data_IF_039559915397
#
_entry.id   IF_039559915397
#
_cell.length_a   1.000
_cell.length_b   1.000
_cell.length_c   1.000
_cell.angle_alpha   90.00
_cell.angle_beta   90.00
_cell.angle_gamma   90.00
#
_symmetry.space_group_name_H-M   'P 1'
#
loop_
_entity.id
_entity.type
_entity.pdbx_description
1 polymer ?
#
# COMPACT_ATOMS: atom_id res chain seq x y z
N UNK A 1 -24.53 19.15 -1.98
CA UNK A 1 -23.36 19.31 -2.60
C UNK A 1 -22.52 17.75 -2.14
N UNK A 2 -22.01 17.66 -3.78
CA UNK A 2 -21.01 16.38 -4.08
C UNK A 2 -20.24 16.24 -2.60
N UNK A 3 -20.34 14.54 -2.39
CA UNK A 3 -19.29 14.50 -1.20
C UNK A 3 -17.89 13.62 -2.32
N UNK A 4 -16.76 14.05 -1.76
CA UNK A 4 -15.49 13.67 -2.89
C UNK A 4 -14.23 13.24 -1.90
N UNK A 5 -13.25 13.13 -2.29
CA UNK A 5 -11.65 13.05 -1.29
C UNK A 5 -10.77 13.67 -1.69
N UNK A 6 -10.48 14.49 -0.98
CA UNK A 6 -9.62 15.54 -1.55
C UNK A 6 -8.20 14.95 -1.04
N UNK A 7 -7.00 15.06 -1.88
CA UNK A 7 -5.78 14.64 -1.78
C UNK A 7 -4.87 16.12 -1.41
N UNK A 8 -3.93 15.96 -0.10
CA UNK A 8 -3.30 16.53 0.31
C UNK A 8 -1.82 16.17 -0.32
N UNK A 9 -0.93 16.85 -1.29
CA UNK A 9 0.36 16.90 -2.04
C UNK A 9 1.36 16.81 -0.95
N UNK A 10 0.98 17.79 -0.01
CA UNK A 10 2.42 18.01 0.62
C UNK A 10 2.05 17.14 1.89
N UNK A 11 1.48 15.94 1.94
CA UNK A 11 1.56 14.97 3.23
C UNK A 11 1.76 13.61 2.18
N UNK A 12 1.76 13.37 1.09
CA UNK A 12 1.29 12.13 0.22
C UNK A 12 3.10 11.70 0.38
N UNK A 13 3.67 10.24 0.31
CA UNK A 13 4.41 9.97 0.34
C UNK A 13 4.15 9.16 -0.60
N UNK A 14 3.91 9.15 -1.59
CA UNK A 14 3.28 8.48 -3.17
C UNK A 14 3.75 6.66 -3.05
N UNK A 15 2.73 6.11 -1.94
CA UNK A 15 2.99 4.65 -1.22
C UNK A 15 2.34 3.36 -2.14
N UNK A 16 1.34 3.88 -2.31
CA UNK A 16 0.26 3.16 -3.18
C UNK A 16 -0.89 2.66 -2.67
N UNK A 17 -0.29 2.87 -1.29
CA UNK A 17 -1.55 1.96 -0.19
C UNK A 17 -2.95 1.94 -0.06
N UNK A 18 -3.28 3.31 -0.98
CA UNK A 18 -4.58 3.75 -1.14
C UNK A 18 -4.98 2.97 -2.40
N UNK A 19 -4.42 2.71 -2.95
CA UNK A 19 -4.72 2.37 -4.54
C UNK A 19 -4.53 0.79 -4.26
N UNK A 20 -4.28 0.13 -2.93
CA UNK A 20 -3.96 -1.56 -2.72
C UNK A 20 -5.72 -1.13 -1.92
N UNK A 21 -5.22 -0.18 -0.96
CA UNK A 21 -6.77 -0.73 -0.23
C UNK A 21 -7.90 -0.56 -1.07
N UNK A 22 -8.06 0.40 -2.05
CA UNK A 22 -9.11 0.66 -3.32
C UNK A 22 -9.51 -0.67 -3.80
N UNK A 23 -8.17 -1.40 -4.18
CA UNK A 23 -8.67 -3.13 -5.04
C UNK A 23 -9.20 -4.14 -4.17
N UNK A 24 -8.45 -3.52 -2.55
CA UNK A 24 -8.95 -4.98 -1.76
C UNK A 24 -10.66 -4.59 -1.30
N UNK A 25 -10.86 -3.39 -1.04
CA UNK A 25 -12.01 -3.67 -0.93
C UNK A 25 -13.40 -3.23 -2.04
N UNK A 26 -13.13 -3.57 -2.86
CA UNK A 26 -13.73 -4.14 -4.08
C UNK A 26 -13.85 -5.48 -4.83
N UNK A 27 -12.88 -5.94 -3.87
CA UNK A 27 -12.34 -7.96 -4.33
C UNK A 27 -12.60 -8.34 -2.68
N UNK A 28 -13.63 -8.10 -1.90
CA UNK A 28 -13.99 -8.48 -1.26
C UNK A 28 -12.95 -8.91 0.36
N UNK A 29 -11.82 -7.88 -0.05
CA UNK A 29 -11.11 -8.02 0.81
C UNK A 29 -9.68 -9.14 0.64
N UNK A 30 -9.54 -9.57 -0.61
CA UNK A 30 -9.26 -10.80 -1.00
C UNK A 30 -8.21 -10.14 -1.93
N UNK A 31 -6.81 -10.70 -1.48
CA UNK A 31 -5.65 -10.40 -3.05
C UNK A 31 -5.70 -10.56 -4.28
N UNK A 32 -5.79 -10.05 -5.36
CA UNK A 32 -5.50 -10.10 -7.07
C UNK A 32 -4.80 -10.89 -6.79
N UNK A 33 -4.47 -11.93 -8.14
CA UNK A 33 -3.67 -12.51 -7.86
C UNK A 33 -2.71 -11.94 -9.19
N UNK A 34 -3.87 -11.45 -9.89
CA UNK A 34 -3.01 -10.93 -11.34
C UNK A 34 -3.06 -8.92 -11.77
N UNK A 35 -2.11 -8.98 -12.20
CA UNK A 35 -2.17 -7.54 -12.61
C UNK A 35 -3.03 -7.10 -13.69
N UNK A 36 -3.89 -7.86 -14.28
CA UNK A 36 -5.08 -8.06 -15.39
C UNK A 36 -6.27 -7.61 -14.13
N UNK A 37 -6.20 -7.59 -13.15
CA UNK A 37 -7.32 -7.73 -12.43
C UNK A 37 -7.33 -6.29 -11.00
N UNK A 38 -5.96 -5.88 -11.30
CA UNK A 38 -5.60 -4.53 -10.23
C UNK A 38 -6.39 -3.25 -11.02
N UNK A 39 -7.37 -2.53 -11.04
CA UNK A 39 -7.92 -1.90 -10.87
C UNK A 39 -8.58 -0.98 -10.18
N UNK A 40 -7.53 -0.08 -9.17
CA UNK A 40 -7.77 1.03 -8.49
C UNK A 40 -8.66 1.77 -9.39
N UNK A 41 -9.59 2.56 -8.20
CA UNK A 41 -10.48 3.38 -8.71
C UNK A 41 -10.02 5.20 -8.00
N UNK A 42 -8.85 5.32 -7.79
CA UNK A 42 -7.59 6.10 -6.96
C UNK A 42 -6.02 5.55 -8.21
N UNK A 43 -5.46 6.98 -8.31
CA UNK A 43 -3.76 7.07 -8.81
C UNK A 43 -3.27 7.70 -8.17
N UNK A 44 -2.07 7.33 -7.86
CA UNK A 44 -1.05 7.89 -7.06
C UNK A 44 0.19 8.16 -8.13
N UNK A 45 0.04 9.27 -8.40
CA UNK A 45 1.29 10.20 -9.45
C UNK A 45 2.37 10.05 -8.55
N UNK A 46 3.35 9.89 -8.77
CA UNK A 46 5.56 9.88 -8.35
C UNK A 46 5.99 10.30 -9.52
N UNK A 47 6.17 11.64 -9.37
CA UNK A 47 7.23 12.04 -10.56
C UNK A 47 8.40 13.25 -9.55
N UNK A 48 9.26 13.01 -9.79
CA UNK A 48 10.23 13.47 -9.08
C UNK A 48 9.89 13.83 -7.46
N UNK A 49 10.29 15.19 -7.04
CA UNK A 49 9.78 15.55 -6.28
C UNK A 49 7.81 15.74 -5.67
N UNK A 50 7.49 15.59 -6.31
CA UNK A 50 6.00 15.80 -6.89
C UNK A 50 5.07 14.44 -6.12
N UNK A 51 4.01 14.49 -5.37
CA UNK A 51 3.52 13.12 -5.29
C UNK A 51 1.86 13.57 -4.60
N UNK A 52 1.06 12.54 -5.26
CA UNK A 52 -0.26 12.75 -5.22
C UNK A 52 -0.84 11.77 -5.56
N UNK A 53 -2.58 12.22 -4.73
CA UNK A 53 -3.50 10.72 -5.54
C UNK A 53 -4.24 11.72 -6.59
N UNK A 54 -5.02 11.28 -7.37
CA UNK A 54 -5.52 11.47 -7.79
C UNK A 54 -6.93 10.82 -7.92
N UNK A 55 -7.73 11.26 -7.80
CA UNK A 55 -9.36 10.80 -6.99
C UNK A 55 -10.46 11.66 -8.20
N UNK A 56 -11.39 10.96 -8.49
CA UNK A 56 -12.76 11.41 -9.00
C UNK A 56 -12.80 12.49 -7.21
N UNK A 57 -13.64 14.10 -8.30
CA UNK A 57 -14.26 14.79 -7.87
C UNK A 57 -15.82 14.86 -7.26
N UNK A 58 -16.46 13.45 -8.32
CA UNK A 58 -17.74 13.58 -8.14
C UNK A 58 -18.20 15.08 -8.49
N UNK A 59 -17.88 16.06 -9.38
CA UNK A 59 -18.35 17.13 -9.85
C UNK A 59 -19.90 17.51 -9.99
N UNK A 60 -20.09 18.50 -9.54
CA UNK A 60 -21.65 18.86 -9.29
C UNK A 60 -21.94 18.65 -10.66
N UNK A 61 -20.67 19.46 -11.75
CA UNK A 61 -21.45 20.02 -13.20
C UNK A 61 -21.45 18.63 -14.27
N UNK A 62 -20.92 17.50 -13.27
CA UNK A 62 -20.75 15.87 -14.32
C UNK A 62 -20.15 16.22 -15.60
N UNK A 63 -19.51 16.60 -16.45
CA UNK A 63 -18.86 16.77 -17.68
C UNK A 63 -19.36 14.76 -17.56
N UNK A 64 -18.64 13.82 -17.37
CA UNK A 64 -18.97 12.74 -17.50
C UNK A 64 -20.19 12.00 -17.25
N UNK A 65 -21.31 12.60 -16.85
CA UNK A 65 -22.51 12.34 -16.59
C UNK A 65 -23.33 12.55 -18.10
N UNK A 66 -23.35 14.05 -18.37
CA UNK A 66 -23.45 15.07 -19.39
C UNK A 66 -22.96 14.61 -20.78
N UNK A 67 -21.80 13.66 -20.88
CA UNK A 67 -21.27 12.86 -22.16
C UNK A 67 -21.94 11.61 -22.10
N UNK A 68 -22.51 11.12 -21.39
CA UNK A 68 -22.86 9.72 -21.62
C UNK A 68 -24.32 9.60 -22.25
N UNK A 69 -24.04 8.92 -23.37
CA UNK A 69 -24.72 8.42 -24.86
C UNK A 69 -26.14 7.71 -24.05
N UNK A 70 -25.96 6.58 -23.20
CA UNK A 70 -26.72 5.82 -22.81
C UNK A 70 -27.58 6.13 -21.04
N UNK A 71 -27.26 7.63 -20.73
CA UNK A 71 -27.84 7.87 -19.37
C UNK A 71 -27.22 6.49 -17.85
N UNK A 72 -26.32 6.07 -18.01
CA UNK A 72 -25.18 5.45 -17.36
C UNK A 72 -24.66 5.46 -15.44
N UNK A 73 -24.31 7.02 -16.05
CA UNK A 73 -23.87 7.76 -15.20
C UNK A 73 -25.03 9.06 -14.85
N UNK A 74 -25.36 9.06 -13.36
CA UNK A 74 -26.17 9.97 -12.60
C UNK A 74 -26.03 10.03 -11.35
N UNK A 75 -26.42 10.88 -10.89
CA UNK A 75 -25.94 11.81 -9.35
C UNK A 75 -26.76 10.38 -8.60
N UNK A 76 -26.31 9.85 -7.69
CA UNK A 76 -26.66 9.40 -6.58
C UNK A 76 -26.41 9.62 -5.20
N UNK A 77 -27.04 9.51 -4.15
CA UNK A 77 -26.72 10.11 -2.57
C UNK A 77 -25.52 11.09 -2.72
N UNK A 78 -25.51 12.22 -3.17
CA UNK A 78 -24.74 12.99 -3.25
C UNK A 78 -23.04 12.62 -3.80
N UNK A 79 -23.17 12.28 -4.61
CA UNK A 79 -22.34 11.33 -5.68
C UNK A 79 -22.36 11.17 -7.02
N UNK A 80 -21.58 11.25 -8.03
CA UNK A 80 -21.82 10.97 -9.27
C UNK A 80 -21.66 9.23 -9.18
N UNK A 81 -22.71 8.54 -9.86
CA UNK A 81 -22.61 6.75 -9.73
C UNK A 81 -22.48 6.86 -11.61
N UNK A 82 -21.73 5.02 -11.54
CA UNK A 82 -21.86 4.57 -12.72
C UNK A 82 -22.70 3.29 -12.85
N UNK A 83 -23.86 3.04 -13.29
CA UNK A 83 -24.45 1.71 -13.16
C UNK A 83 -24.08 1.01 -14.36
N UNK A 84 -23.29 -0.24 -14.12
CA UNK A 84 -22.61 -1.22 -14.97
C UNK A 84 -24.10 -1.51 -15.84
N UNK A 85 -24.94 -1.73 -15.95
CA UNK A 85 -25.86 -2.81 -16.18
C UNK A 85 -26.51 -1.77 -17.53
N UNK A 86 -26.24 -0.61 -17.37
CA UNK A 86 -26.91 0.30 -18.53
C UNK A 86 -25.37 0.30 -19.10
N UNK A 87 -24.12 1.31 -19.02
CA UNK A 87 -22.91 1.25 -19.29
C UNK A 87 -22.83 0.45 -20.76
N UNK A 88 -22.24 1.08 -21.57
CA UNK A 88 -21.85 0.38 -22.94
C UNK A 88 -20.49 0.51 -23.01
N UNK A 89 -19.79 1.05 -22.68
CA UNK A 89 -18.33 0.70 -23.03
C UNK A 89 -17.78 1.87 -23.80
N UNK A 90 -18.42 3.08 -24.37
CA UNK A 90 -18.37 3.86 -25.65
C UNK A 90 -17.46 4.59 -25.01
N UNK A 91 -16.38 4.93 -23.86
CA UNK A 91 -15.29 5.93 -23.73
C UNK A 91 -15.53 7.30 -23.37
N UNK A 92 -16.77 7.69 -23.62
CA UNK A 92 -17.11 9.50 -23.78
C UNK A 92 -16.84 10.11 -22.45
N UNK A 93 -17.29 9.25 -21.46
CA UNK A 93 -16.65 9.83 -20.22
C UNK A 93 -15.27 10.17 -19.76
N UNK A 94 -14.43 8.95 -20.51
CA UNK A 94 -12.86 8.91 -19.98
C UNK A 94 -12.80 10.80 -20.62
N UNK A 95 -12.82 11.17 -21.90
CA UNK A 95 -12.52 12.27 -22.77
C UNK A 95 -13.45 13.15 -21.87
N UNK A 96 -14.61 13.25 -21.36
CA UNK A 96 -14.73 14.03 -20.77
C UNK A 96 -14.50 14.33 -19.45
N UNK A 97 -13.85 13.52 -18.71
CA UNK A 97 -13.05 14.19 -17.24
C UNK A 97 -12.20 14.91 -17.21
N UNK A 98 -12.33 16.03 -16.43
CA UNK A 98 -10.94 16.82 -16.82
C UNK A 98 -9.88 16.70 -15.79
N UNK A 99 -10.52 15.78 -15.20
CA UNK A 99 -9.29 14.86 -14.21
C UNK A 99 -8.45 13.42 -14.51
N UNK A 100 -9.05 13.17 -15.67
CA UNK A 100 -8.77 12.03 -16.18
C UNK A 100 -8.85 10.79 -15.78
N UNK A 101 -10.30 10.33 -14.02
CA UNK A 101 -10.20 9.67 -13.55
C UNK A 101 -11.13 8.57 -13.81
N UNK A 102 -11.60 8.43 -15.24
CA UNK A 102 -12.80 7.60 -15.54
C UNK A 102 -11.52 6.73 -16.56
N UNK A 103 -11.98 5.28 -16.06
CA UNK A 103 -11.04 4.03 -16.69
C UNK A 103 -12.25 3.30 -17.18
N UNK A 104 -11.51 2.67 -18.30
CA UNK A 104 -12.93 1.23 -18.84
C UNK A 104 -11.91 0.12 -18.58
N UNK A 105 -12.77 -0.82 -17.72
CA UNK A 105 -12.07 -2.03 -17.80
C UNK A 105 -13.21 -2.70 -18.51
N UNK A 106 -12.51 -3.96 -18.85
CA UNK A 106 -12.84 -4.82 -19.67
C UNK A 106 -13.13 -6.45 -18.89
N UNK A 107 -14.24 -6.58 -18.42
CA UNK A 107 -14.54 -7.83 -17.99
C UNK A 107 -14.97 -8.94 -18.58
N UNK A 108 -14.04 -10.13 -18.41
CA UNK A 108 -14.59 -11.59 -19.51
C UNK A 108 -16.30 -11.57 -18.98
N UNK A 109 -16.90 -12.40 -20.12
CA UNK A 109 -18.67 -12.47 -19.66
C UNK A 109 -18.46 -14.05 -20.60
N UNK A 110 -17.92 -14.44 -21.66
CA UNK A 110 -17.60 -15.77 -22.39
C UNK A 110 -16.38 -15.70 -22.73
N UNK A 111 -16.26 -16.81 -23.39
CA UNK A 111 -15.03 -17.71 -23.81
C UNK A 111 -15.12 -16.16 -25.31
N UNK A 112 -13.71 -15.60 -25.17
CA UNK A 112 -13.54 -14.53 -26.38
C UNK A 112 -14.50 -13.56 -26.44
N UNK A 113 -15.39 -13.55 -25.34
CA UNK A 113 -16.39 -12.03 -25.51
C UNK A 113 -15.75 -11.43 -23.78
N UNK A 114 -15.55 -9.92 -23.67
CA UNK A 114 -15.41 -9.56 -22.98
C UNK A 114 -16.46 -8.05 -22.96
N UNK A 115 -16.98 -7.75 -21.47
CA UNK A 115 -17.92 -6.12 -21.46
C UNK A 115 -16.87 -5.11 -21.14
N UNK A 116 -17.02 -4.11 -21.92
CA UNK A 116 -16.18 -2.82 -21.40
C UNK A 116 -17.43 -2.08 -20.65
N UNK A 117 -16.56 -1.93 -19.57
CA UNK A 117 -17.58 -0.86 -18.17
C UNK A 117 -16.50 0.38 -17.60
N UNK A 118 -17.55 1.74 -17.72
CA UNK A 118 -16.83 2.66 -17.22
C UNK A 118 -16.75 2.57 -15.72
N UNK A 119 -15.61 2.64 -15.22
CA UNK A 119 -14.96 2.79 -14.02
C UNK A 119 -14.44 4.02 -13.10
N UNK A 120 -14.67 4.27 -12.29
CA UNK A 120 -14.42 5.98 -11.24
C UNK A 120 -14.88 5.24 -9.85
N UNK A 121 -14.22 6.10 -9.09
CA UNK A 121 -14.48 6.27 -7.57
C UNK A 121 -16.20 6.82 -7.18
N UNK A 122 -16.35 5.52 -6.55
CA UNK A 122 -17.64 5.48 -6.22
C UNK A 122 -18.10 6.11 -4.56
N UNK A 123 -16.47 6.27 -4.09
CA UNK A 123 -16.66 6.42 -2.53
C UNK A 123 -17.20 5.12 -1.83
N UNK A 124 -16.37 3.90 -2.41
CA UNK A 124 -16.81 3.02 -1.42
C UNK A 124 -18.55 2.73 -1.09
N UNK A 125 -19.54 3.09 -1.74
CA UNK A 125 -20.91 2.62 -1.65
C UNK A 125 -21.16 1.42 -1.54
N UNK A 126 -21.73 1.27 0.01
CA UNK A 126 -22.43 -0.02 0.32
C UNK A 126 -21.18 -0.25 2.06
N UNK A 127 -19.62 0.48 2.07
CA UNK A 127 -18.97 0.47 3.20
C UNK A 127 -19.77 1.09 4.37
N UNK A 128 -19.38 0.95 5.33
CA UNK A 128 -19.67 1.27 6.64
C UNK A 128 -18.52 2.39 7.00
N UNK A 129 -17.38 1.76 6.75
CA UNK A 129 -16.31 2.87 7.37
C UNK A 129 -15.97 3.70 6.13
N UNK A 130 -16.57 3.94 5.34
CA UNK A 130 -16.40 4.65 3.76
C UNK A 130 -15.45 4.35 3.37
N UNK A 131 -14.82 5.04 2.30
CA UNK A 131 -13.80 5.26 1.66
C UNK A 131 -12.60 4.50 2.22
N UNK A 132 -11.96 3.36 1.52
CA UNK A 132 -11.25 2.16 2.19
C UNK A 132 -9.78 2.98 1.98
N UNK A 133 -9.46 3.75 1.12
CA UNK A 133 -8.50 4.98 0.77
C UNK A 133 -7.89 5.71 1.63
N UNK A 134 -9.24 6.16 2.33
CA UNK A 134 -8.86 7.71 3.31
C UNK A 134 -8.88 6.58 4.32
N UNK A 135 -9.54 5.70 4.57
CA UNK A 135 -8.95 5.05 5.76
C UNK A 135 -7.33 4.25 6.35
N UNK A 136 -7.06 3.65 5.02
CA UNK A 136 -5.95 3.09 5.13
C UNK A 136 -4.63 4.11 4.73
N UNK A 137 -4.57 5.45 4.55
CA UNK A 137 -3.68 6.58 4.10
C UNK A 137 -2.90 6.48 5.50
N UNK A 138 -1.35 6.07 5.25
CA UNK A 138 -0.70 6.13 6.53
C UNK A 138 -0.50 7.71 6.84
N UNK A 139 -0.46 8.73 5.96
CA UNK A 139 -0.06 9.39 6.41
C UNK A 139 -0.95 11.18 6.34
N UNK A 140 -2.35 10.34 6.42
CA UNK A 140 -3.70 10.94 6.49
C UNK A 140 -3.56 12.24 5.32
N UNK A 141 -3.19 11.97 4.22
CA UNK A 141 -2.92 13.17 2.93
C UNK A 141 -4.17 12.75 2.49
N UNK A 142 -5.46 11.94 2.72
CA UNK A 142 -6.95 11.75 2.13
C UNK A 142 -7.53 11.82 2.66
N UNK A 143 -8.41 13.09 2.60
CA UNK A 143 -9.70 13.17 3.68
C UNK A 143 -10.89 13.06 2.39
N UNK A 144 -12.41 12.43 2.98
CA UNK A 144 -13.76 12.42 2.34
C UNK A 144 -14.00 14.22 2.90
N UNK A 145 -13.97 14.69 1.81
CA UNK A 145 -14.68 16.09 1.89
C UNK A 145 -16.40 16.07 1.91
N UNK A 146 -16.92 16.25 2.74
CA UNK A 146 -18.66 16.83 2.91
C UNK A 146 -18.89 18.17 2.63
N UNK A 147 -20.32 18.52 2.24
CA UNK A 147 -20.87 19.89 2.62
C UNK A 147 -20.59 20.28 3.95
N UNK A 148 -21.38 19.10 5.03
CA UNK A 148 -20.83 20.10 6.63
C UNK A 148 -19.13 20.01 6.89
N UNK A 149 -18.62 19.41 6.59
CA UNK A 149 -16.77 19.61 6.32
C UNK A 149 -16.58 21.32 5.76
N UNK A 150 -16.96 21.26 4.50
CA UNK A 150 -16.52 22.42 3.89
C UNK A 150 -17.58 23.70 4.54
N UNK A 151 -18.56 23.81 5.15
CA UNK A 151 -19.15 24.90 5.54
C UNK A 151 -18.27 25.28 6.94
N UNK A 152 -18.42 24.06 7.58
CA UNK A 152 -17.27 24.18 8.49
C UNK A 152 -15.89 25.22 8.26
N UNK A 153 -15.47 24.50 7.55
CA UNK A 153 -14.11 24.75 7.27
C UNK A 153 -13.96 26.51 6.54
N UNK A 154 -15.10 26.77 5.73
CA UNK A 154 -15.68 28.05 5.28
C UNK A 154 -15.81 29.02 7.04
N UNK A 155 -16.98 28.47 7.73
CA UNK A 155 -16.89 28.94 8.76
C UNK A 155 -15.94 29.81 9.78
N UNK A 156 -14.96 28.47 9.59
CA UNK A 156 -13.75 28.77 10.55
C UNK A 156 -12.51 29.24 9.84
N UNK A 157 -12.31 29.80 8.65
CA UNK A 157 -11.64 30.59 8.10
C UNK A 157 -12.30 32.28 7.87
N UNK A 158 -13.74 32.40 8.05
CA UNK A 158 -14.65 33.62 8.33
C UNK A 158 -14.17 34.11 9.41
N UNK A 159 -14.01 32.98 10.41
CA UNK A 159 -14.36 33.50 11.82
C UNK A 159 -12.29 34.08 12.21
N UNK A 160 -11.53 33.26 11.37
CA UNK A 160 -10.12 33.61 11.43
C UNK A 160 -9.28 35.18 10.77
N UNK A 161 -10.43 35.17 10.06
CA UNK A 161 -10.12 36.26 9.39
C UNK A 161 -11.04 37.65 10.06
N UNK A 162 -12.16 37.78 10.50
CA UNK A 162 -12.94 38.23 11.27
C UNK A 162 -12.15 38.48 12.72
N UNK A 163 -11.03 37.83 13.32
CA UNK A 163 -10.83 37.87 14.55
C UNK A 163 -9.65 38.70 14.73
N UNK A 164 -9.19 38.97 13.52
CA UNK A 164 -7.80 39.51 12.95
C UNK A 164 -6.53 38.48 13.58
N UNK A 165 -6.60 37.28 14.34
CA UNK A 165 -5.63 36.32 14.92
C UNK A 165 -4.46 36.58 13.37
N UNK A 166 -3.19 37.04 13.59
CA UNK A 166 -2.52 37.57 13.01
C UNK A 166 -1.57 36.71 13.82
N UNK A 167 -1.97 35.34 13.30
CA UNK A 167 -0.74 34.00 13.41
C UNK A 167 0.28 34.02 12.27
N UNK A 168 1.55 34.01 12.53
CA UNK A 168 2.56 33.70 11.14
C UNK A 168 1.90 32.32 10.96
N UNK A 169 1.97 32.30 9.14
CA UNK A 169 2.35 30.97 8.75
C UNK A 169 2.34 29.42 9.20
N UNK A 170 3.07 29.35 10.48
CA UNK A 170 3.11 28.55 11.36
C UNK A 170 3.68 28.11 12.44
N UNK A 171 2.11 29.19 13.38
CA UNK A 171 1.78 28.89 14.74
C UNK A 171 0.59 27.65 14.99
N UNK A 172 0.92 26.24 14.90
CA UNK A 172 0.15 25.27 15.68
C UNK A 172 0.35 25.15 16.61
N UNK A 173 -0.49 25.71 17.72
CA UNK A 173 -0.59 25.33 19.71
C UNK A 173 -2.52 24.64 19.34
N UNK A 174 -2.67 23.27 19.37
CA UNK A 174 -3.44 22.64 20.19
C UNK A 174 -2.80 21.86 21.00
N UNK A 175 -2.70 21.43 22.39
CA UNK A 175 -2.46 20.31 23.21
C UNK A 175 -1.16 19.70 23.18
N UNK A 176 0.17 19.86 23.19
CA UNK A 176 0.75 18.61 23.06
C UNK A 176 0.57 17.37 24.04
N UNK A 177 0.25 16.52 23.04
CA UNK A 177 1.03 15.37 23.01
C UNK A 177 2.20 15.30 22.63
N UNK A 178 3.09 14.35 22.48
CA UNK A 178 4.58 14.52 22.26
C UNK A 178 4.43 14.35 20.48
N UNK A 179 4.84 15.26 19.46
CA UNK A 179 4.61 14.89 18.55
C UNK A 179 5.37 13.82 18.08
N UNK A 180 4.73 12.91 17.66
CA UNK A 180 4.84 11.86 16.68
C UNK A 180 4.97 12.34 15.71
N UNK A 181 6.57 12.22 14.70
CA UNK A 181 6.84 12.34 13.86
C UNK A 181 5.75 12.05 12.73
N UNK A 182 5.32 12.87 11.97
CA UNK A 182 4.36 12.95 10.41
C UNK A 182 5.50 11.49 9.37
N UNK A 183 4.24 11.21 8.68
CA UNK A 183 5.24 9.74 7.93
C UNK A 183 6.02 10.90 6.76
N UNK A 184 6.34 11.76 6.59
CA UNK A 184 6.56 12.80 6.05
C UNK A 184 8.12 13.36 6.62
N UNK A 185 7.97 13.66 7.38
CA UNK A 185 9.25 13.84 8.18
C UNK A 185 9.88 12.15 8.68
N UNK A 186 8.91 11.45 9.05
CA UNK A 186 10.36 10.28 9.16
C UNK A 186 10.68 9.83 7.95
N UNK A 187 9.97 9.63 6.97
CA UNK A 187 10.74 9.46 5.84
C UNK A 187 11.95 10.62 5.26
N UNK A 188 11.80 11.70 5.31
CA UNK A 188 12.88 13.07 5.39
C UNK A 188 13.78 12.37 6.49
N UNK A 189 13.68 11.85 7.10
CA UNK A 189 14.93 11.27 8.63
C UNK A 189 15.19 10.09 8.12
N UNK A 190 14.86 9.22 7.22
CA UNK A 190 15.45 8.18 6.99
C UNK A 190 16.77 8.65 6.71
N UNK A 191 17.48 6.87 7.30
CA UNK A 191 19.17 7.19 7.40
C UNK A 191 19.52 6.62 5.76
N UNK A 192 20.86 7.01 5.33
CA UNK A 192 20.93 5.80 3.91
C UNK A 192 20.57 4.83 4.28
N UNK A 193 20.69 3.43 3.36
CA UNK A 193 20.56 2.39 3.41
C UNK A 193 21.51 1.36 3.61
N UNK A 194 21.65 0.79 4.57
CA UNK A 194 22.59 0.05 5.61
C UNK A 194 22.87 -1.50 4.37
N UNK A 195 24.19 -1.88 3.96
CA UNK A 195 24.18 -3.27 3.27
C UNK A 195 24.82 -3.43 4.27
N UNK A 196 24.29 -5.35 4.04
CA UNK A 196 25.43 -6.33 4.78
C UNK A 196 26.82 -6.67 4.89
N UNK A 197 27.64 -6.86 5.62
CA UNK A 197 28.96 -7.11 5.67
C UNK A 197 29.15 -8.09 4.68
N UNK A 198 30.22 -8.11 3.69
CA UNK A 198 30.85 -9.20 3.48
C UNK A 198 31.88 -9.79 3.09
N UNK A 199 32.32 -10.89 3.29
CA UNK A 199 33.80 -11.65 2.83
C UNK A 199 34.70 -10.58 2.02
N UNK A 200 35.71 -10.30 2.97
CA UNK A 200 36.89 -9.74 2.37
C UNK A 200 37.35 -10.43 0.63
N UNK A 201 37.41 -9.59 -0.52
CA UNK A 201 37.35 -9.97 -1.47
C UNK A 201 38.44 -11.40 -1.83
N UNK A 202 39.51 -11.12 -1.02
CA UNK A 202 40.52 -12.22 -1.36
C UNK A 202 39.72 -13.45 -0.27
N UNK A 203 39.28 -13.43 0.58
CA UNK A 203 38.71 -14.37 1.65
C UNK A 203 37.73 -14.84 0.63
N UNK A 204 36.75 -14.45 -0.49
CA UNK A 204 35.84 -15.08 -0.99
C UNK A 204 35.81 -15.52 -2.52
N UNK A 205 37.55 -15.50 -2.66
CA UNK A 205 37.92 -15.83 -4.33
C UNK A 205 38.45 -17.77 -4.05
N UNK A 206 38.70 -17.85 -2.63
CA UNK A 206 39.40 -19.58 -2.47
C UNK A 206 38.42 -19.96 -2.08
N UNK A 207 37.55 -19.66 -1.43
CA UNK A 207 36.20 -20.82 -0.73
C UNK A 207 34.59 -20.51 -1.68
N UNK A 208 33.72 -21.38 -0.96
CA UNK A 208 32.38 -21.39 -1.80
C UNK A 208 31.53 -20.72 -0.56
N UNK A 209 32.36 -20.53 0.85
CA UNK A 209 31.65 -19.37 2.14
C UNK A 209 30.44 -18.55 1.60
N UNK A 210 29.42 -18.67 2.14
CA UNK A 210 28.41 -17.45 1.88
C UNK A 210 28.83 -16.16 2.18
N UNK A 211 28.75 -15.51 0.90
CA UNK A 211 29.91 -14.40 0.95
C UNK A 211 29.11 -13.21 1.64
N UNK A 212 28.21 -12.86 1.85
CA UNK A 212 27.44 -12.08 3.19
C UNK A 212 27.14 -12.63 4.42
N UNK A 213 27.49 -11.74 5.10
CA UNK A 213 27.33 -11.69 6.62
C UNK A 213 26.27 -11.91 6.98
N UNK A 214 25.56 -12.66 8.07
CA UNK A 214 24.50 -12.45 8.83
C UNK A 214 24.42 -10.89 9.27
N UNK A 215 23.16 -10.31 9.40
CA UNK A 215 23.03 -8.85 10.24
C UNK A 215 23.35 -9.29 11.49
N UNK A 216 24.12 -8.00 11.97
CA UNK A 216 23.84 -8.40 13.72
C UNK A 216 22.56 -7.80 14.24
N UNK A 217 22.62 -7.55 15.35
CA UNK A 217 21.06 -7.20 15.97
C UNK A 217 20.91 -5.46 15.02
N UNK A 218 22.34 -4.86 15.60
CA UNK A 218 22.45 -3.32 15.45
C UNK A 218 21.81 -2.91 14.10
N UNK A 219 22.34 -3.68 13.10
CA UNK A 219 22.15 -3.84 11.24
C UNK A 219 20.82 -3.86 11.24
N UNK A 220 20.35 -5.04 12.00
CA UNK A 220 18.97 -5.46 12.00
C UNK A 220 18.05 -4.40 12.78
N UNK A 221 17.90 -3.48 13.54
CA UNK A 221 17.49 -2.68 14.45
C UNK A 221 17.32 -1.28 13.00
N UNK A 222 18.99 -1.04 13.10
CA UNK A 222 18.81 0.15 12.02
C UNK A 222 18.03 -0.22 10.85
N UNK A 223 18.33 -1.10 10.23
CA UNK A 223 17.57 -1.53 8.84
C UNK A 223 16.48 -1.39 9.00
N UNK A 224 15.61 -2.18 10.00
CA UNK A 224 14.20 -2.51 10.29
C UNK A 224 13.36 -0.95 10.35
N UNK A 225 14.01 0.09 11.13
CA UNK A 225 13.51 1.27 11.47
C UNK A 225 13.11 2.30 10.58
N UNK A 226 14.30 1.86 9.52
CA UNK A 226 13.69 2.54 8.25
C UNK A 226 11.87 2.82 7.44
N UNK A 227 11.76 0.91 7.74
CA UNK A 227 10.10 1.39 7.19
C UNK A 227 9.25 2.22 8.05
N UNK A 228 8.68 2.61 7.06
CA UNK A 228 7.62 3.79 7.17
C UNK A 228 6.20 3.27 7.63
N UNK A 229 6.11 1.38 7.37
CA UNK A 229 4.56 0.97 7.93
C UNK A 229 3.53 1.65 6.90
N UNK A 230 3.96 1.63 5.47
CA UNK A 230 3.03 2.30 4.87
C UNK A 230 1.01 2.71 4.36
N UNK A 231 1.20 1.36 5.36
CA UNK A 231 -0.51 1.16 5.41
C UNK A 231 -0.85 -0.37 5.65
N UNK A 232 -1.76 -0.40 6.24
CA UNK A 232 -1.91 -1.96 6.57
C UNK A 232 -1.82 -3.03 5.38
N UNK A 233 -2.20 -2.67 4.25
CA UNK A 233 -1.88 -3.31 3.27
C UNK A 233 -0.80 -2.68 2.42
N UNK A 234 0.31 -3.01 1.84
CA UNK A 234 1.91 -2.54 1.09
C UNK A 234 1.78 -2.72 0.21
N UNK A 235 3.29 -1.85 -0.74
CA UNK A 235 3.15 -1.77 -2.32
C UNK A 235 3.99 -3.37 -2.09
N UNK A 236 5.30 -3.25 -0.73
CA UNK A 236 6.16 -3.91 -1.11
C UNK A 236 5.30 -5.42 -0.64
N UNK A 237 4.28 -5.64 0.50
CA UNK A 237 3.61 -7.04 0.56
C UNK A 237 2.51 -7.51 -0.50
N UNK A 238 2.38 -6.57 -1.39
CA UNK A 238 1.04 -6.89 -2.60
C UNK A 238 2.35 -7.59 -4.06
N UNK A 239 3.73 -6.89 -3.80
CA UNK A 239 4.47 -7.17 -5.18
C UNK A 239 5.58 -8.77 -4.48
N UNK A 240 5.11 -9.07 -3.21
CA UNK A 240 5.36 -10.07 -2.79
C UNK A 240 4.79 -11.08 -3.51
N UNK A 241 5.44 -12.42 -4.03
CA UNK A 241 4.26 -13.16 -4.71
C UNK A 241 3.66 -13.72 -3.37
N UNK A 242 3.92 -13.95 -2.43
CA UNK A 242 3.86 -14.78 -1.38
C UNK A 242 2.85 -14.17 -0.42
N UNK A 243 2.54 -12.55 -1.01
CA UNK A 243 2.07 -11.92 0.30
C UNK A 243 2.55 -11.67 1.57
N UNK A 244 3.49 -11.57 2.00
CA UNK A 244 3.87 -11.45 2.92
C UNK A 244 3.68 -10.32 4.08
N UNK A 245 3.56 -10.53 5.02
CA UNK A 245 3.53 -9.36 6.19
C UNK A 245 4.34 -8.83 6.36
N UNK A 246 5.03 -8.21 5.33
CA UNK A 246 6.47 -7.75 5.67
C UNK A 246 6.38 -6.38 6.45
N UNK A 247 5.56 -5.31 6.17
CA UNK A 247 5.70 -3.93 7.52
C UNK A 247 5.05 -4.85 9.18
N UNK A 248 4.77 -5.80 9.01
CA UNK A 248 3.85 -6.14 10.08
C UNK A 248 5.00 -7.10 11.01
N UNK A 249 5.67 -7.88 10.45
CA UNK A 249 7.07 -8.33 10.83
C UNK A 249 8.30 -7.52 10.90
N UNK A 250 8.36 -6.62 10.02
CA UNK A 250 9.70 -5.55 10.36
C UNK A 250 9.10 -4.73 11.59
N UNK A 251 7.64 -4.41 12.10
CA UNK A 251 7.73 -3.98 13.28
C UNK A 251 7.80 -5.00 14.98
N UNK A 252 7.63 -6.29 14.73
CA UNK A 252 8.23 -7.04 15.28
C UNK A 252 9.45 -6.98 15.47
N UNK A 253 10.50 -6.70 14.26
CA UNK A 253 12.05 -6.54 14.66
C UNK A 253 12.35 -5.71 15.26
N UNK A 254 11.41 -4.39 14.97
CA UNK A 254 11.55 -2.97 15.53
C UNK A 254 11.51 -3.02 17.47
N UNK A 255 10.72 -3.95 17.64
CA UNK A 255 10.36 -4.55 19.28
C UNK A 255 11.27 -5.35 19.92
N UNK A 256 12.23 -5.75 18.91
CA UNK A 256 12.80 -6.51 19.28
C UNK A 256 12.40 -8.59 19.75
N UNK A 257 11.40 -8.54 19.11
CA UNK A 257 10.48 -10.12 18.96
C UNK A 257 11.05 -10.67 18.12
N UNK A 258 11.69 -11.55 17.95
CA UNK A 258 12.03 -11.99 17.13
C UNK A 258 11.18 -13.52 16.89
N UNK A 259 10.87 -13.93 18.03
CA UNK A 259 9.95 -15.07 18.02
C UNK A 259 8.19 -15.10 17.12
N UNK A 260 8.36 -13.75 17.48
CA UNK A 260 7.22 -13.32 16.91
C UNK A 260 6.70 -13.36 15.52
N UNK A 261 7.79 -12.46 15.03
CA UNK A 261 8.68 -11.94 13.62
C UNK A 261 8.97 -13.20 12.74
N UNK A 262 9.09 -14.21 13.38
CA UNK A 262 9.54 -15.48 12.53
C UNK A 262 7.81 -16.55 12.48
N UNK A 263 7.10 -16.65 13.40
CA UNK A 263 6.10 -16.91 13.47
C UNK A 263 4.58 -16.31 12.53
N UNK A 264 5.10 -15.38 12.35
CA UNK A 264 4.19 -14.11 11.71
C UNK A 264 5.08 -14.77 10.15
N UNK A 265 6.27 -14.58 10.09
CA UNK A 265 7.19 -14.90 8.26
C UNK A 265 6.46 -15.97 7.45
N UNK A 266 6.57 -17.11 8.64
CA UNK A 266 5.99 -18.56 8.76
C UNK A 266 4.25 -18.53 7.70
N UNK A 267 3.63 -17.57 8.04
CA UNK A 267 2.01 -17.91 7.71
C UNK A 267 1.90 -17.59 6.49
N UNK A 268 2.83 -17.22 5.60
CA UNK A 268 2.93 -16.96 3.79
C UNK A 268 4.09 -17.60 3.49
N UNK A 269 5.04 -17.96 4.19
CA UNK A 269 6.20 -18.38 3.16
C UNK A 269 6.94 -19.69 4.04
N UNK A 270 7.14 -20.69 3.67
CA UNK A 270 7.10 -22.04 4.18
C UNK A 270 8.56 -21.97 4.26
N UNK A 271 9.82 -21.31 3.53
CA UNK A 271 10.97 -21.65 3.40
C UNK A 271 11.31 -19.69 3.59
N UNK A 272 11.36 -18.81 4.70
CA UNK A 272 11.90 -17.53 4.61
C UNK A 272 13.54 -17.39 4.72
N UNK A 273 13.98 -18.49 5.32
CA UNK A 273 15.69 -18.76 5.14
C UNK A 273 16.34 -18.96 3.87
N UNK A 274 14.88 -19.35 3.10
CA UNK A 274 15.83 -19.24 1.44
C UNK A 274 15.60 -17.74 0.68
N UNK A 275 14.05 -17.77 0.67
CA UNK A 275 13.83 -16.50 -0.37
C UNK A 275 14.35 -15.26 0.63
N UNK A 276 14.77 -15.42 1.89
CA UNK A 276 15.61 -13.58 2.27
C UNK A 276 16.96 -13.73 1.42
N UNK A 277 17.80 -15.13 1.01
CA UNK A 277 18.79 -15.09 0.23
C UNK A 277 18.90 -15.05 -1.45
N UNK A 278 17.71 -15.58 -1.88
CA UNK A 278 17.68 -16.02 -3.11
C UNK A 278 16.50 -15.10 -4.22
N UNK A 279 15.94 -14.53 -3.23
CA UNK A 279 14.80 -13.75 -4.08
C UNK A 279 15.44 -12.80 -5.13
N UNK A 280 15.15 -11.97 -5.70
CA UNK A 280 15.17 -10.96 -6.84
C UNK A 280 14.84 -9.86 -6.03
N UNK A 281 14.77 -9.41 -4.53
CA UNK A 281 14.19 -8.68 -4.21
C UNK A 281 13.66 -6.86 -5.10
N UNK A 282 14.90 -6.42 -5.62
CA UNK A 282 14.97 -5.74 -6.11
C UNK A 282 14.49 -5.60 -7.44
N UNK A 283 13.19 -6.65 -7.57
CA UNK A 283 12.52 -6.65 -8.82
C UNK A 283 11.19 -6.87 -7.99
N UNK A 284 11.10 -7.04 -7.15
CA UNK A 284 9.99 -7.62 -5.90
C UNK A 284 9.90 -6.70 -5.36
N UNK A 285 9.64 -6.76 -3.84
CA UNK A 285 9.20 -6.08 -2.55
C UNK A 285 10.04 -4.78 -2.14
N UNK A 286 11.90 -4.60 -2.19
CA UNK A 286 12.33 -4.01 -2.02
C UNK A 286 12.87 -2.78 -3.79
N UNK A 287 12.24 -3.98 -4.24
CA UNK A 287 11.97 -2.72 -6.27
C UNK A 287 10.56 -2.05 -5.62
N UNK A 288 10.03 -2.63 -5.06
CA UNK A 288 8.42 -1.42 -4.56
C UNK A 288 8.31 -0.61 -3.46
N UNK A 289 9.46 -0.80 -3.00
CA UNK A 289 9.51 -0.15 -1.35
C UNK A 289 9.60 1.70 -2.08
N UNK A 290 8.20 2.06 -0.71
CA UNK A 290 8.46 3.91 -1.29
C UNK A 290 9.48 4.99 -0.86
N UNK A 291 10.36 4.39 -0.28
CA UNK A 291 11.77 4.99 0.05
C UNK A 291 12.59 4.84 -0.72
N UNK A 292 12.57 3.96 -1.80
CA UNK A 292 13.90 2.84 -2.60
C UNK A 292 14.20 4.49 -3.04
N UNK A 293 13.49 5.59 -4.27
CA UNK A 293 14.03 6.53 -4.92
C UNK A 293 15.00 7.59 -4.31
N UNK A 294 14.11 7.97 -2.94
CA UNK A 294 14.97 9.10 -2.21
C UNK A 294 16.17 8.05 -0.87
N UNK A 295 15.68 7.16 -0.33
CA UNK A 295 16.68 7.11 0.25
C UNK A 295 17.58 5.52 0.29
N UNK A 296 16.91 4.90 -0.53
CA UNK A 296 17.45 3.49 -0.57
C UNK A 296 16.08 2.64 -0.47
N UNK A 297 15.81 1.45 -0.98
CA UNK A 297 14.99 0.48 -0.38
C UNK A 297 15.21 0.19 1.29
N UNK A 298 14.26 -0.26 1.83
CA UNK A 298 14.19 -1.38 3.19
C UNK A 298 15.15 -2.32 2.74
N UNK A 299 15.98 -2.87 3.83
CA UNK A 299 17.01 -4.53 3.03
C UNK A 299 15.65 -5.77 3.42
N UNK A 300 13.96 -5.83 3.48
CA UNK A 300 13.98 -6.58 3.46
C UNK A 300 14.02 -8.21 3.60
N UNK A 301 14.68 -8.13 2.75
CA UNK A 301 15.05 -10.04 2.17
C UNK A 301 16.71 -10.33 3.49
N UNK A 302 17.23 -9.32 3.78
CA UNK A 302 18.41 -9.34 4.65
C UNK A 302 17.53 -8.99 6.58
N UNK A 303 16.47 -8.48 6.33
CA UNK A 303 15.46 -8.93 7.88
C UNK A 303 15.12 -10.04 7.85
N UNK A 304 14.35 -10.53 6.90
CA UNK A 304 13.39 -12.07 6.50
C UNK A 304 14.41 -12.77 6.83
N UNK A 305 16.08 -12.90 6.43
CA UNK A 305 16.81 -13.81 6.45
C UNK A 305 17.47 -13.61 8.06
N UNK A 306 17.66 -12.46 8.93
CA UNK A 306 17.94 -12.27 10.11
C UNK A 306 16.74 -12.82 11.12
N UNK A 307 15.73 -13.01 11.09
CA UNK A 307 14.63 -13.14 11.67
C UNK A 307 14.61 -14.81 11.71
N UNK A 308 14.91 -15.61 10.34
CA UNK A 308 15.04 -16.98 10.00
C UNK A 308 16.40 -17.81 11.43
N UNK A 309 17.27 -16.73 10.58
CA UNK A 309 18.54 -17.41 10.84
C UNK A 309 18.60 -17.49 12.91
N UNK A 310 18.13 -16.13 13.16
CA UNK A 310 18.13 -16.35 14.56
C UNK A 310 17.14 -16.95 15.11
N UNK A 311 15.92 -17.57 14.38
CA UNK A 311 14.79 -18.44 15.33
C UNK A 311 15.81 -19.73 15.04
N UNK A 312 16.38 -19.69 13.88
CA UNK A 312 16.92 -21.33 13.67
C UNK A 312 18.01 -21.90 14.26
N UNK A 313 18.73 -21.06 14.86
CA UNK A 313 19.97 -20.49 16.23
C UNK A 313 19.61 -20.74 17.41
N UNK A 314 18.27 -20.92 17.51
CA UNK A 314 17.59 -21.10 18.88
C UNK A 314 16.89 -22.49 18.62
N UNK A 315 16.78 -22.85 17.60
CA UNK A 315 16.29 -24.47 17.10
C UNK A 315 14.71 -24.46 17.36
N UNK A 316 14.18 -22.99 17.30
CA UNK A 316 13.10 -22.56 16.65
C UNK A 316 12.22 -24.11 15.12
N UNK A 317 10.92 -24.33 15.63
CA UNK A 317 10.77 -25.32 14.82
C UNK A 317 9.20 -24.34 14.37
N UNK A 318 8.00 -24.99 13.20
CA UNK A 318 6.93 -24.59 13.21
C UNK A 318 6.15 -25.58 14.33
N UNK A 319 4.94 -24.84 14.51
CA UNK A 319 4.29 -25.70 15.89
C UNK A 319 3.17 -26.65 14.54
N UNK A 320 2.81 -27.98 14.85
CA UNK A 320 2.44 -28.51 13.87
C UNK A 320 1.54 -29.35 15.09
N UNK A 321 1.01 -29.03 16.23
CA UNK A 321 0.30 -29.46 17.28
C UNK A 321 -1.56 -29.27 16.35
N UNK A 322 -1.77 -28.52 15.81
CA UNK A 322 -3.18 -28.49 15.38
C UNK A 322 -3.37 -29.36 13.77
N UNK A 323 -2.46 -30.03 13.40
CA UNK A 323 -2.42 -30.70 12.20
C UNK A 323 -3.43 -32.35 12.92
N UNK A 324 -4.16 -32.03 12.07
CA UNK A 324 -4.89 -33.42 12.42
C UNK A 324 -4.85 -34.52 11.49
N UNK A 325 -4.42 -35.49 11.96
CA UNK A 325 -4.20 -37.08 11.11
C UNK A 325 -5.26 -37.16 10.51
N UNK A 326 -5.28 -37.68 8.92
CA UNK A 326 -5.96 -38.23 8.25
C UNK A 326 -5.72 -39.70 7.69
N UNK A 327 -6.56 -40.26 7.32
CA UNK A 327 -6.61 -41.60 6.77
C UNK A 327 -6.46 -41.36 5.05
N UNK A 328 -5.65 -40.96 4.79
CA UNK A 328 -5.52 -40.89 2.63
C UNK A 328 -3.29 -40.56 3.33
N UNK A 329 -3.29 -41.56 1.63
CA UNK A 329 -1.57 -41.03 1.18
C UNK A 329 -1.72 -40.03 -0.30
N UNK A 330 -0.75 -40.02 -0.16
CA UNK A 330 -0.24 -38.37 -0.97
C UNK A 330 1.37 -39.14 -0.88
N UNK A 331 1.22 -38.50 -2.80
CA UNK A 331 2.98 -39.06 -3.42
C UNK A 331 3.40 -37.22 -3.79
N UNK A 332 4.49 -37.55 -3.12
CA UNK A 332 5.19 -35.71 -3.78
C UNK A 332 6.40 -36.75 -4.78
N UNK A 333 6.34 -36.15 -5.85
CA UNK A 333 7.73 -36.49 -6.91
C UNK A 333 8.40 -35.25 -7.06
N UNK A 334 9.59 -34.81 -6.31
CA UNK A 334 10.58 -34.55 -6.39
C UNK A 334 10.69 -33.54 -4.83
N UNK A 335 11.49 -32.71 -4.23
CA UNK A 335 12.04 -32.54 -2.98
C UNK A 335 12.13 -31.16 -3.18
N UNK A 336 11.97 -30.26 -4.02
CA UNK A 336 12.07 -28.89 -4.34
C UNK A 336 11.13 -28.03 -3.52
N UNK A 337 11.20 -26.86 -3.88
CA UNK A 337 10.49 -25.66 -3.01
C UNK A 337 8.90 -25.99 -3.61
N UNK A 338 8.44 -26.53 -4.50
CA UNK A 338 7.36 -26.44 -5.35
C UNK A 338 5.79 -26.56 -4.34
#
# INVERSE_FOLDING_TARGET
MNRFIMANSQQCLGCHACEIACVMAHNDEQHVLSQHHFHPRITVIKHQQQRSAVTCHHCEDAPCARSCPNGAISHVDDSIQVNQQKCIGCKSCVVACPFGTMQIVLTPVAAGKVKATAHKCDLCAGRENGPACVENCPADALQLVTDVALSGMAKSRRLRTARQEHQPWHASTAAQEMPVMSKVEQMQATPARGEPDKLAIEARKTGFDEIYLPFRADQAQREASRCLKCGEHSVCEWTCPLHNHIPQWIELVKAGNIDAAVELSHQTNTLPEITGRVCPQDRLCEGACTIRDEHGAVTIGNIERYISDQALAKGWRPDLSHVTKVDKRVAIIGAGPA
#
